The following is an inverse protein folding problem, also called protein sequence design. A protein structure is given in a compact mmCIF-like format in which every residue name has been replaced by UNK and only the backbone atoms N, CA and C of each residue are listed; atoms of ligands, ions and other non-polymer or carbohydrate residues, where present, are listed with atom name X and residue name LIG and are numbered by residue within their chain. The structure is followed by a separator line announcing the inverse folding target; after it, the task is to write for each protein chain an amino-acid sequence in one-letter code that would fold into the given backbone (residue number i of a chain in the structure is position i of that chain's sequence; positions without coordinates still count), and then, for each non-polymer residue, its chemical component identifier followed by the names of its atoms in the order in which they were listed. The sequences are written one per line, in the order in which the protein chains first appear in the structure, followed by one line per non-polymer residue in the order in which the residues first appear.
data_IF_859145247673
#
_entry.id   IF_859145247673
#
_cell.length_a   1.000
_cell.length_b   1.000
_cell.length_c   1.000
_cell.angle_alpha   90.00
_cell.angle_beta   90.00
_cell.angle_gamma   90.00
#
_symmetry.space_group_name_H-M   'P 1'
#
loop_
_entity.id
_entity.type
_entity.pdbx_description
1 polymer ?
#
# COMPACT_ATOMS: atom_id res chain seq x y z
N UNK A 1 -33.42 41.02 -45.99
CA UNK A 1 -31.98 40.93 -45.54
C UNK A 1 -31.72 39.50 -45.20
N UNK A 2 -30.75 38.62 -45.70
CA UNK A 2 -30.90 37.35 -45.36
C UNK A 2 -30.73 37.61 -43.69
N UNK A 3 -30.62 36.46 -42.99
CA UNK A 3 -30.34 36.81 -41.60
C UNK A 3 -28.68 35.76 -41.45
N UNK A 4 -27.64 36.86 -41.18
CA UNK A 4 -26.46 36.07 -40.93
C UNK A 4 -26.91 34.74 -39.83
N UNK A 5 -27.00 33.29 -40.42
CA UNK A 5 -26.71 32.17 -39.28
C UNK A 5 -25.87 32.17 -39.05
N UNK A 6 -25.76 31.73 -37.55
CA UNK A 6 -24.64 31.56 -36.65
C UNK A 6 -24.48 29.93 -36.88
N UNK A 7 -23.10 29.43 -37.11
CA UNK A 7 -22.79 28.19 -37.19
C UNK A 7 -22.26 27.99 -35.65
N UNK A 8 -22.16 26.85 -35.53
CA UNK A 8 -21.90 25.94 -34.23
C UNK A 8 -21.50 24.63 -34.13
N UNK A 9 -20.09 24.42 -33.77
CA UNK A 9 -19.40 23.43 -33.42
C UNK A 9 -19.65 22.81 -31.85
N UNK A 10 -20.21 22.04 -31.74
CA UNK A 10 -20.53 20.92 -30.11
C UNK A 10 -19.69 19.99 -30.35
N UNK A 11 -19.11 19.45 -28.88
CA UNK A 11 -18.34 18.98 -28.46
C UNK A 11 -18.69 18.43 -27.37
N UNK A 12 -18.81 16.93 -27.67
CA UNK A 12 -19.20 16.08 -26.82
C UNK A 12 -18.30 14.51 -25.95
N UNK A 13 -18.18 14.67 -24.89
CA UNK A 13 -17.29 13.32 -24.32
C UNK A 13 -18.48 12.24 -24.10
N UNK A 14 -17.67 11.51 -23.93
CA UNK A 14 -18.10 9.86 -23.56
C UNK A 14 -18.43 10.28 -22.41
N UNK A 15 -19.76 9.86 -21.48
CA UNK A 15 -19.87 9.70 -19.72
C UNK A 15 -19.56 8.29 -19.52
N UNK A 16 -19.02 8.47 -18.16
CA UNK A 16 -19.49 7.12 -17.52
C UNK A 16 -20.62 6.29 -16.98
N UNK A 17 -20.78 5.14 -16.99
CA UNK A 17 -21.79 3.83 -16.95
C UNK A 17 -21.94 4.69 -15.59
N UNK A 18 -23.69 4.75 -15.32
CA UNK A 18 -24.59 5.38 -14.17
C UNK A 18 -24.61 6.91 -14.46
N UNK A 19 -23.48 7.93 -14.84
CA UNK A 19 -23.79 9.37 -15.13
C UNK A 19 -24.84 9.66 -16.19
N UNK A 20 -25.76 10.34 -15.70
CA UNK A 20 -26.85 11.13 -15.88
C UNK A 20 -26.27 11.93 -17.09
N UNK A 21 -27.23 12.30 -18.47
CA UNK A 21 -27.43 13.43 -19.31
C UNK A 21 -26.73 13.12 -20.66
N UNK A 22 -26.59 11.43 -20.48
CA UNK A 22 -26.04 11.64 -22.12
C UNK A 22 -26.77 11.13 -23.03
N UNK A 23 -26.47 11.12 -24.68
CA UNK A 23 -27.37 10.84 -25.33
C UNK A 23 -26.16 9.53 -26.15
N UNK A 24 -27.22 8.12 -26.59
CA UNK A 24 -26.56 7.45 -27.13
C UNK A 24 -26.26 7.64 -28.62
N UNK A 25 -25.32 7.30 -28.78
CA UNK A 25 -24.09 7.37 -30.11
C UNK A 25 -23.32 6.38 -30.98
N UNK A 26 -23.28 5.65 -31.28
CA UNK A 26 -22.42 4.18 -32.14
C UNK A 26 -22.16 3.66 -30.81
N UNK A 27 -23.11 3.21 -29.70
CA UNK A 27 -23.30 2.45 -29.04
C UNK A 27 -22.70 2.56 -27.66
N UNK A 28 -22.02 4.37 -27.33
CA UNK A 28 -22.24 4.82 -26.10
C UNK A 28 -22.64 6.32 -25.95
N UNK A 29 -22.65 6.34 -25.07
CA UNK A 29 -23.28 7.82 -24.08
C UNK A 29 -22.42 8.63 -24.10
N UNK A 30 -22.92 9.86 -24.86
CA UNK A 30 -21.89 11.15 -24.48
C UNK A 30 -22.86 12.85 -24.39
N UNK A 31 -22.33 13.39 -23.71
CA UNK A 31 -22.78 14.50 -22.98
C UNK A 31 -22.26 15.67 -23.67
N UNK A 32 -22.58 16.57 -24.04
CA UNK A 32 -21.59 17.98 -24.13
C UNK A 32 -20.81 18.86 -23.43
N UNK A 33 -19.53 18.96 -23.84
CA UNK A 33 -18.49 19.22 -22.82
C UNK A 33 -18.66 20.85 -23.46
N UNK A 34 -18.52 21.45 -24.40
CA UNK A 34 -18.65 22.79 -24.43
C UNK A 34 -19.05 23.10 -26.49
N UNK A 35 -19.14 23.87 -26.61
CA UNK A 35 -19.70 24.71 -28.25
C UNK A 35 -18.44 25.91 -28.32
N UNK A 36 -18.56 25.75 -29.72
CA UNK A 36 -18.09 26.88 -30.52
C UNK A 36 -19.02 27.57 -31.31
N UNK A 37 -19.48 28.94 -31.44
CA UNK A 37 -19.71 29.38 -32.35
C UNK A 37 -19.26 30.97 -33.26
N UNK A 38 -19.21 30.27 -34.08
CA UNK A 38 -19.07 31.38 -35.26
C UNK A 38 -20.04 32.23 -36.02
N UNK A 39 -19.59 33.40 -36.38
CA UNK A 39 -20.50 34.04 -37.19
C UNK A 39 -20.36 33.71 -38.58
N UNK A 40 -21.20 33.01 -39.59
CA UNK A 40 -20.97 32.50 -41.02
C UNK A 40 -22.44 32.04 -41.43
N UNK A 41 -22.44 31.68 -42.70
CA UNK A 41 -22.57 30.78 -43.22
C UNK A 41 -22.17 29.24 -43.85
N UNK A 42 -22.21 27.94 -43.16
CA UNK A 42 -21.73 26.54 -43.77
C UNK A 42 -20.10 26.53 -42.96
N UNK A 43 -20.48 26.29 -41.79
CA UNK A 43 -19.65 26.16 -40.97
C UNK A 43 -18.42 24.73 -41.94
N UNK A 44 -16.91 25.35 -42.43
CA UNK A 44 -15.76 24.47 -42.74
C UNK A 44 -14.88 23.91 -41.62
N UNK A 45 -15.79 22.34 -41.33
CA UNK A 45 -14.64 21.65 -40.32
C UNK A 45 -13.33 21.43 -41.29
N UNK A 46 -12.54 22.01 -39.94
CA UNK A 46 -11.22 21.91 -40.37
C UNK A 46 -10.55 20.77 -39.40
N UNK A 47 -9.35 20.63 -39.16
CA UNK A 47 -8.35 19.85 -38.35
C UNK A 47 -8.29 20.60 -37.32
N UNK A 48 -8.06 21.83 -37.20
CA UNK A 48 -7.98 22.57 -36.15
C UNK A 48 -9.21 22.27 -35.53
N UNK A 49 -10.65 22.28 -35.56
CA UNK A 49 -11.41 22.19 -34.69
C UNK A 49 -11.34 20.45 -33.85
N UNK A 50 -10.59 19.98 -34.15
CA UNK A 50 -9.93 18.59 -33.16
C UNK A 50 -9.45 19.32 -31.92
N UNK A 51 -9.87 19.60 -31.02
CA UNK A 51 -9.41 19.91 -29.89
C UNK A 51 -8.91 18.84 -28.94
N UNK A 52 -7.62 19.10 -28.47
CA UNK A 52 -7.08 18.30 -27.68
C UNK A 52 -7.82 17.93 -26.14
N UNK A 53 -8.66 16.93 -25.92
CA UNK A 53 -9.29 16.99 -24.49
C UNK A 53 -8.77 16.44 -23.37
N UNK A 54 -8.03 16.24 -22.46
CA UNK A 54 -7.48 15.59 -21.90
C UNK A 54 -8.19 14.24 -21.28
N UNK A 55 -7.84 13.07 -21.49
CA UNK A 55 -8.42 11.97 -20.94
C UNK A 55 -9.14 11.27 -22.37
N UNK A 56 -8.98 11.64 -23.00
CA UNK A 56 -10.13 11.67 -24.30
C UNK A 56 -9.58 11.41 -25.61
N UNK A 57 -9.60 10.94 -26.58
CA UNK A 57 -9.42 10.78 -28.18
C UNK A 57 -10.80 11.13 -28.78
N UNK A 58 -10.41 11.91 -30.15
CA UNK A 58 -11.34 11.84 -30.96
C UNK A 58 -11.49 10.79 -31.51
N UNK A 59 -12.94 10.75 -32.09
CA UNK A 59 -13.77 9.70 -32.79
C UNK A 59 -14.54 10.01 -33.88
N UNK A 60 -13.06 9.85 -35.01
CA UNK A 60 -13.63 10.16 -36.17
C UNK A 60 -14.73 9.33 -37.15
N UNK A 61 -14.97 8.21 -36.44
CA UNK A 61 -16.28 7.69 -37.34
C UNK A 61 -17.51 8.19 -36.96
N UNK A 62 -17.87 8.36 -35.71
CA UNK A 62 -18.75 8.94 -35.40
C UNK A 62 -19.16 11.16 -35.13
N UNK A 63 -17.62 11.32 -35.55
CA UNK A 63 -18.07 12.72 -35.53
C UNK A 63 -18.21 13.00 -36.89
N UNK A 64 -18.50 14.29 -37.20
CA UNK A 64 -18.70 15.33 -38.54
C UNK A 64 -17.62 15.23 -39.26
N UNK A 65 -17.62 14.82 -40.53
CA UNK A 65 -16.25 15.20 -41.03
C UNK A 65 -15.66 16.23 -41.77
N UNK A 66 -14.45 16.38 -41.65
CA UNK A 66 -13.44 17.25 -41.97
C UNK A 66 -13.93 17.25 -43.46
N UNK A 67 -13.51 18.79 -44.00
CA UNK A 67 -13.40 19.04 -45.53
C UNK A 67 -14.77 19.42 -45.84
N UNK A 68 -15.92 18.84 -45.04
CA UNK A 68 -17.35 19.34 -45.42
C UNK A 68 -18.22 20.74 -44.81
N UNK A 69 -18.52 21.10 -45.33
CA UNK A 69 -19.83 22.42 -44.96
C UNK A 69 -20.77 21.99 -44.47
N UNK A 70 -21.14 22.47 -43.04
CA UNK A 70 -22.22 22.03 -42.12
C UNK A 70 -22.76 23.34 -41.54
N UNK A 71 -23.98 23.53 -40.82
CA UNK A 71 -24.58 24.45 -39.93
C UNK A 71 -24.53 23.79 -38.97
N UNK A 72 -24.10 22.65 -38.09
CA UNK A 72 -24.08 22.37 -37.11
C UNK A 72 -22.59 21.56 -37.44
N UNK A 73 -21.64 21.23 -36.90
CA UNK A 73 -21.25 20.37 -36.65
C UNK A 73 -21.19 19.48 -35.51
N UNK A 74 -20.67 18.11 -35.17
CA UNK A 74 -20.59 17.59 -33.83
C UNK A 74 -19.16 16.57 -33.88
N UNK A 75 -18.52 16.86 -33.14
CA UNK A 75 -17.20 16.61 -32.47
C UNK A 75 -17.38 14.97 -31.19
N UNK A 76 -17.73 14.20 -31.42
CA UNK A 76 -17.39 12.85 -30.17
C UNK A 76 -16.07 12.50 -29.87
N UNK A 77 -15.89 12.54 -28.67
CA UNK A 77 -14.66 11.65 -28.15
C UNK A 77 -15.07 11.03 -27.24
N UNK A 78 -14.02 9.69 -27.53
CA UNK A 78 -14.37 8.44 -27.20
C UNK A 78 -13.06 8.56 -25.24
N UNK A 79 -13.60 8.27 -24.19
CA UNK A 79 -13.21 8.56 -22.92
C UNK A 79 -11.69 7.30 -23.30
N UNK A 80 -10.41 7.38 -22.80
CA UNK A 80 -9.42 6.57 -22.80
C UNK A 80 -9.18 5.50 -21.32
N UNK A 81 -8.92 4.78 -21.40
CA UNK A 81 -8.19 4.05 -20.44
C UNK A 81 -6.74 4.59 -20.14
N UNK A 82 -6.94 4.30 -18.47
CA UNK A 82 -5.08 3.68 -18.12
C UNK A 82 -5.08 2.72 -17.14
N UNK A 83 -3.92 2.77 -16.90
CA UNK A 83 -3.69 1.30 -15.96
C UNK A 83 -3.10 1.87 -14.84
N UNK A 84 -3.82 1.11 -13.17
CA UNK A 84 -2.87 0.92 -12.04
C UNK A 84 -1.90 0.06 -12.56
N UNK A 85 -0.60 0.01 -12.26
CA UNK A 85 0.04 -1.22 -11.97
C UNK A 85 0.46 -1.34 -10.87
N UNK A 86 0.87 -2.45 -10.43
CA UNK A 86 1.38 -2.87 -9.22
C UNK A 86 2.50 -3.65 -9.09
N UNK A 87 3.39 -3.35 -8.45
CA UNK A 87 4.48 -3.31 -8.69
C UNK A 87 4.89 -4.25 -6.88
N UNK A 88 5.51 -5.59 -7.16
CA UNK A 88 6.57 -6.30 -5.49
C UNK A 88 7.27 -6.67 -6.08
N UNK A 89 8.37 -6.13 -5.08
CA UNK A 89 9.89 -6.34 -5.24
C UNK A 89 10.69 -6.56 -6.42
N UNK A 90 10.21 -4.90 -7.01
CA UNK A 90 10.75 -4.37 -8.80
C UNK A 90 9.95 -5.61 -9.35
N UNK A 91 9.20 -5.96 -9.29
CA UNK A 91 8.06 -6.73 -10.54
C UNK A 91 7.14 -6.45 -10.77
N UNK A 92 6.27 -5.95 -12.15
CA UNK A 92 4.97 -6.17 -11.87
C UNK A 92 4.23 -7.38 -11.38
N UNK A 93 3.64 -7.28 -10.61
CA UNK A 93 2.44 -8.62 -10.30
C UNK A 93 1.01 -8.46 -10.64
N UNK A 94 0.43 -7.33 -10.82
CA UNK A 94 -1.06 -6.85 -11.19
C UNK A 94 -0.82 -5.78 -12.53
N UNK A 95 -2.05 -5.52 -13.03
CA UNK A 95 -2.19 -4.51 -14.06
C UNK A 95 -4.10 -4.53 -14.12
N UNK A 96 -4.54 -3.23 -13.52
CA UNK A 96 -6.30 -3.31 -13.96
C UNK A 96 -6.44 -1.73 -14.30
N UNK A 97 -6.85 -1.63 -15.61
CA UNK A 97 -6.95 -0.45 -16.46
C UNK A 97 -8.88 -0.29 -16.21
N UNK A 98 -8.55 1.12 -16.00
CA UNK A 98 -9.76 2.26 -15.58
C UNK A 98 -10.04 3.16 -16.90
N UNK A 99 -11.10 3.93 -17.06
CA UNK A 99 -11.59 4.54 -17.84
C UNK A 99 -11.29 5.73 -16.86
N UNK A 100 -10.41 7.19 -17.60
CA UNK A 100 -10.10 8.31 -17.36
C UNK A 100 -11.76 9.34 -16.19
N UNK A 101 -10.99 9.03 -15.12
CA UNK A 101 -11.98 9.35 -14.23
C UNK A 101 -13.28 8.42 -13.42
N UNK A 102 -13.35 7.47 -13.93
CA UNK A 102 -13.57 6.40 -13.15
C UNK A 102 -12.94 6.22 -11.42
N UNK A 103 -13.81 5.72 -10.89
CA UNK A 103 -13.53 5.58 -9.68
C UNK A 103 -12.52 4.00 -9.67
N UNK A 104 -11.43 4.84 -9.02
CA UNK A 104 -10.29 3.24 -8.63
C UNK A 104 -10.44 2.36 -6.95
N UNK A 105 -11.38 2.58 -6.19
CA UNK A 105 -11.44 2.14 -5.09
C UNK A 105 -11.32 0.54 -5.13
N UNK A 106 -11.75 -0.04 -5.91
CA UNK A 106 -11.99 -1.27 -6.19
C UNK A 106 -10.37 -1.99 -6.51
N UNK A 107 -9.47 -1.39 -6.77
CA UNK A 107 -8.68 -1.36 -7.16
C UNK A 107 -7.27 -1.51 -5.88
N UNK A 108 -7.45 -0.89 -4.29
CA UNK A 108 -7.25 -1.11 -3.03
C UNK A 108 -7.65 -2.63 -2.44
N UNK A 109 -8.36 -3.45 -3.29
CA UNK A 109 -8.96 -4.92 -2.64
C UNK A 109 -7.48 -5.57 -2.94
N UNK A 110 -6.82 -5.84 -3.85
CA UNK A 110 -5.75 -6.23 -4.54
C UNK A 110 -4.34 -6.75 -3.72
N UNK A 111 -4.18 -7.93 -3.26
CA UNK A 111 -3.06 -8.40 -2.23
C UNK A 111 -2.39 -9.14 -3.06
N UNK A 112 -1.07 -9.03 -2.78
CA UNK A 112 0.11 -9.89 -3.50
C UNK A 112 0.57 -10.75 -2.63
N UNK A 113 0.84 -11.55 -3.68
CA UNK A 113 1.76 -12.84 -2.99
C UNK A 113 3.16 -12.04 -2.51
N UNK A 114 3.42 -12.71 -1.46
CA UNK A 114 5.12 -12.75 -0.83
C UNK A 114 6.21 -12.91 -1.32
N UNK A 115 6.91 -11.97 -1.64
CA UNK A 115 8.01 -12.35 -2.78
C UNK A 115 8.82 -13.35 -2.22
N UNK A 116 9.68 -13.92 -3.15
CA UNK A 116 10.31 -15.11 -2.71
C UNK A 116 11.39 -14.53 -1.88
N UNK A 117 12.34 -15.05 -1.10
CA UNK A 117 13.33 -14.34 0.03
C UNK A 117 13.01 -13.31 0.54
N UNK A 118 11.48 -13.40 1.08
CA UNK A 118 10.98 -12.34 2.42
C UNK A 118 10.37 -13.55 3.16
N UNK A 119 10.85 -13.04 4.30
CA UNK A 119 10.83 -13.99 5.46
C UNK A 119 9.39 -14.25 5.64
N UNK A 120 9.00 -15.29 6.17
CA UNK A 120 7.23 -15.99 6.30
C UNK A 120 6.76 -15.12 7.59
N UNK A 121 7.58 -14.76 8.51
CA UNK A 121 7.12 -13.62 9.24
C UNK A 121 6.35 -12.48 9.16
N UNK A 122 6.71 -11.66 7.26
CA UNK A 122 6.56 -10.49 7.06
C UNK A 122 5.15 -10.62 6.38
N UNK A 123 4.25 -9.05 7.47
CA UNK A 123 3.15 -8.82 6.09
C UNK A 123 3.34 -8.17 5.42
N UNK A 124 2.26 -7.78 4.33
CA UNK A 124 1.72 -7.20 3.72
C UNK A 124 1.01 -5.60 4.45
N UNK A 125 1.90 -4.23 4.41
CA UNK A 125 1.29 -3.09 4.83
C UNK A 125 0.40 -1.92 4.08
N UNK A 126 0.84 -2.77 2.87
CA UNK A 126 -0.09 -1.75 2.01
C UNK A 126 0.58 -1.53 0.67
N UNK A 127 0.25 -0.55 0.08
CA UNK A 127 0.43 0.08 -1.47
C UNK A 127 0.72 1.50 -1.07
N UNK A 128 1.99 1.28 -2.00
CA UNK A 128 2.47 2.62 -1.89
C UNK A 128 3.20 3.30 -3.29
N UNK A 129 3.15 4.56 -2.87
CA UNK A 129 2.96 5.86 -3.70
C UNK A 129 4.55 5.72 -4.43
N UNK A 130 5.36 5.36 -3.28
CA UNK A 130 6.88 5.21 -4.03
C UNK A 130 7.60 3.91 -3.47
N UNK A 131 8.72 3.66 -4.03
CA UNK A 131 9.32 2.25 -4.02
C UNK A 131 9.95 2.64 -2.76
N UNK A 132 9.92 3.57 -1.62
CA UNK A 132 10.76 3.05 -0.14
C UNK A 132 9.30 3.49 0.26
N UNK A 133 8.32 3.38 0.44
CA UNK A 133 7.42 3.22 1.26
C UNK A 133 7.31 4.54 2.17
N UNK A 134 7.27 5.53 1.77
CA UNK A 134 7.31 6.59 2.22
C UNK A 134 5.82 7.19 2.66
N UNK A 135 5.16 6.77 1.42
CA UNK A 135 3.96 7.68 1.60
C UNK A 135 2.44 6.46 1.24
N UNK A 136 1.81 5.88 2.01
CA UNK A 136 0.65 4.99 1.77
C UNK A 136 0.03 5.90 0.67
N UNK A 137 -0.58 4.61 -0.69
CA UNK A 137 -1.70 4.96 -1.37
C UNK A 137 -3.07 4.42 -0.92
N UNK A 138 -4.21 5.33 -0.51
CA UNK A 138 -5.28 5.33 -0.22
C UNK A 138 -5.95 5.37 -1.92
N UNK A 139 -6.60 4.38 -2.01
CA UNK A 139 -7.38 4.10 -3.47
C UNK A 139 -8.99 4.88 -2.68
N UNK A 140 -9.32 4.94 -1.97
CA UNK A 140 -10.28 5.64 -1.40
C UNK A 140 -11.11 7.14 -1.92
N UNK A 141 -11.77 6.89 -2.82
CA UNK A 141 -12.61 8.44 -2.88
C UNK A 141 -12.03 9.04 -4.25
N UNK A 142 -10.82 8.23 -4.95
CA UNK A 142 -9.93 8.34 -5.97
C UNK A 142 -10.58 7.99 -7.28
N UNK A 143 -10.18 8.54 -8.23
CA UNK A 143 -10.79 8.24 -9.71
C UNK A 143 -9.37 8.40 -11.03
N UNK A 144 -9.55 7.91 -11.76
CA UNK A 144 -8.25 7.82 -12.46
C UNK A 144 -7.46 8.47 -13.51
N UNK A 145 -6.90 9.20 -12.82
CA UNK A 145 -6.06 10.60 -13.91
C UNK A 145 -5.68 10.04 -15.36
N UNK A 146 -5.65 10.89 -15.91
CA UNK A 146 -4.87 10.83 -17.44
C UNK A 146 -3.65 10.10 -17.35
N UNK A 147 -3.01 9.53 -16.89
CA UNK A 147 -2.10 8.64 -16.85
C UNK A 147 -2.18 7.45 -16.19
N UNK A 148 -1.42 6.70 -16.24
CA UNK A 148 -0.88 5.77 -15.78
C UNK A 148 -0.06 5.52 -14.16
N UNK A 149 -1.24 5.03 -13.09
CA UNK A 149 -0.39 4.95 -11.67
C UNK A 149 0.17 3.84 -11.62
N UNK A 150 1.35 4.06 -10.37
CA UNK A 150 2.32 2.86 -10.23
C UNK A 150 2.26 3.21 -8.75
N UNK A 151 1.89 1.99 -8.31
CA UNK A 151 1.84 1.38 -6.72
C UNK A 151 2.80 0.54 -6.25
N UNK A 152 3.26 0.48 -5.22
CA UNK A 152 4.08 -0.38 -4.71
C UNK A 152 4.08 -1.33 -3.32
N UNK A 153 4.57 -2.45 -3.12
CA UNK A 153 3.81 -3.51 -2.08
C UNK A 153 5.00 -3.27 -0.62
N UNK A 154 4.69 -2.85 0.05
CA UNK A 154 5.57 -3.02 1.56
C UNK A 154 4.93 -4.14 2.11
N UNK A 155 6.32 -4.48 2.67
CA UNK A 155 5.89 -5.61 3.58
C UNK A 155 6.64 -5.42 4.68
N UNK A 156 6.44 -5.72 6.02
CA UNK A 156 7.10 -5.18 7.31
C UNK A 156 7.47 -6.77 8.19
N UNK A 157 8.46 -6.48 8.72
CA UNK A 157 9.08 -7.69 9.60
C UNK A 157 7.39 -7.31 11.10
N UNK A 158 7.27 -8.07 11.49
CA UNK A 158 6.34 -7.91 12.90
C UNK A 158 7.38 -7.64 14.04
N UNK A 159 6.45 -6.78 14.92
CA UNK A 159 7.42 -6.83 16.35
C UNK A 159 7.31 -7.80 17.41
N UNK A 160 7.43 -8.09 17.99
CA UNK A 160 7.27 -9.06 19.48
C UNK A 160 7.46 -8.67 20.77
N UNK A 161 6.59 -9.37 21.15
CA UNK A 161 6.20 -8.61 22.60
C UNK A 161 7.60 -9.75 23.85
N UNK A 162 8.23 -9.54 24.58
CA UNK A 162 8.86 -9.91 25.61
C UNK A 162 9.30 -10.06 26.94
N UNK A 163 8.03 -10.63 27.92
CA UNK A 163 7.80 -10.65 29.07
C UNK A 163 8.99 -11.42 29.97
N UNK A 164 9.26 -10.86 30.75
CA UNK A 164 10.45 -11.37 32.08
C UNK A 164 9.61 -10.93 33.60
N UNK A 165 9.34 -12.45 34.06
CA UNK A 165 8.84 -12.78 35.32
C UNK A 165 10.24 -13.48 36.74
N UNK A 166 9.60 -12.64 37.04
CA UNK A 166 10.27 -12.98 38.84
C UNK A 166 9.43 -13.21 39.81
N UNK A 167 9.24 -14.45 40.76
CA UNK A 167 7.98 -15.00 41.22
C UNK A 167 7.66 -13.83 42.44
N UNK A 168 6.68 -13.52 42.84
CA UNK A 168 6.32 -12.24 44.14
C UNK A 168 7.05 -10.63 43.39
N UNK A 169 7.30 -10.88 42.23
CA UNK A 169 7.66 -9.20 41.14
C UNK A 169 6.54 -8.98 40.18
N UNK A 170 6.37 -7.47 40.36
CA UNK A 170 5.90 -7.00 39.01
C UNK A 170 6.82 -7.92 37.51
N UNK A 171 5.70 -7.90 36.58
CA UNK A 171 6.53 -8.30 35.30
C UNK A 171 7.24 -7.29 34.02
N UNK A 172 8.20 -7.30 33.44
CA UNK A 172 8.95 -6.50 33.26
C UNK A 172 8.70 -6.68 31.75
N UNK A 173 8.22 -5.90 30.45
CA UNK A 173 7.65 -6.16 29.62
C UNK A 173 8.84 -5.46 28.26
N UNK A 174 9.30 -5.76 27.54
CA UNK A 174 10.09 -5.29 26.42
C UNK A 174 8.52 -5.83 25.07
N UNK A 175 8.70 -4.61 24.68
CA UNK A 175 7.27 -4.21 23.62
C UNK A 175 8.56 -3.90 21.99
N UNK A 176 8.11 -3.77 21.00
CA UNK A 176 8.29 -3.46 19.79
C UNK A 176 9.84 -4.11 19.64
N UNK A 177 10.08 -5.50 20.13
CA UNK A 177 11.21 -5.61 19.69
C UNK A 177 11.64 -6.18 18.12
N UNK A 178 12.04 -5.95 17.70
CA UNK A 178 12.45 -6.27 16.06
C UNK A 178 12.41 -7.50 15.59
N UNK A 179 11.52 -8.78 14.97
CA UNK A 179 11.96 -9.85 14.37
C UNK A 179 13.57 -10.23 14.04
N UNK A 180 13.88 -11.43 14.32
CA UNK A 180 14.86 -11.63 14.52
C UNK A 180 16.26 -10.73 14.95
N UNK A 181 15.69 -9.63 16.09
CA UNK A 181 16.04 -9.12 16.82
C UNK A 181 17.22 -9.73 18.18
N UNK A 182 18.31 -9.46 18.51
CA UNK A 182 18.40 -10.15 19.68
C UNK A 182 18.24 -9.29 20.75
N UNK A 183 18.42 -9.20 22.16
CA UNK A 183 17.87 -8.75 23.15
C UNK A 183 19.17 -8.35 24.53
N UNK A 184 19.40 -7.42 24.89
CA UNK A 184 19.98 -7.44 26.46
C UNK A 184 19.07 -7.96 27.83
N UNK A 185 19.59 -8.90 28.53
CA UNK A 185 18.92 -9.62 29.51
C UNK A 185 18.65 -8.55 30.47
N UNK A 186 17.73 -8.55 31.09
CA UNK A 186 17.02 -7.72 32.53
C UNK A 186 18.78 -8.16 33.68
N UNK A 187 19.36 -7.12 34.19
CA UNK A 187 19.78 -7.76 35.67
C UNK A 187 19.32 -8.60 36.36
N UNK A 188 20.47 -9.56 36.43
CA UNK A 188 19.97 -11.21 37.61
C UNK A 188 19.43 -10.37 39.13
N UNK A 189 17.97 -10.90 38.75
CA UNK A 189 17.14 -10.83 39.68
C UNK A 189 17.52 -11.33 41.65
N UNK A 190 17.17 -10.37 42.56
CA UNK A 190 17.36 -10.98 43.86
C UNK A 190 17.40 -12.60 43.98
N UNK A 191 18.20 -13.42 44.35
CA UNK A 191 17.50 -14.78 44.57
C UNK A 191 16.93 -14.35 45.92
N UNK A 192 15.90 -15.64 46.55
CA UNK A 192 15.18 -16.04 47.39
C UNK A 192 16.58 -16.67 48.52
N UNK A 193 16.54 -16.27 50.12
CA UNK A 193 17.48 -16.85 50.73
C UNK A 193 17.72 -18.44 50.29
N UNK A 194 18.80 -18.48 50.37
CA UNK A 194 19.49 -19.97 50.08
C UNK A 194 20.17 -20.08 49.16
N UNK A 195 18.91 -19.60 47.82
CA UNK A 195 19.36 -19.74 46.15
C UNK A 195 20.41 -19.16 45.62
N UNK A 196 20.52 -19.30 44.62
CA UNK A 196 21.46 -18.68 43.36
C UNK A 196 20.24 -18.47 42.18
N UNK A 197 20.56 -17.33 41.32
CA UNK A 197 19.64 -17.06 39.84
C UNK A 197 20.75 -17.80 39.00
N UNK A 198 20.15 -18.83 38.30
CA UNK A 198 20.74 -20.17 37.46
C UNK A 198 20.98 -19.03 35.92
N UNK A 199 19.22 -18.16 35.39
CA UNK A 199 19.43 -17.81 34.33
C UNK A 199 17.73 -17.33 34.12
N UNK A 200 18.06 -16.98 32.81
CA UNK A 200 16.59 -16.85 32.34
C UNK A 200 15.74 -18.00 31.62
N UNK A 201 14.43 -18.56 31.61
CA UNK A 201 14.05 -19.89 30.83
C UNK A 201 13.45 -19.46 30.20
N UNK A 202 12.29 -20.04 29.15
CA UNK A 202 11.47 -20.40 28.52
C UNK A 202 10.29 -21.08 29.37
N UNK A 203 9.57 -21.10 28.40
CA UNK A 203 8.10 -21.83 28.83
C UNK A 203 8.40 -22.94 28.70
N UNK A 204 9.37 -23.88 27.99
CA UNK A 204 9.35 -25.13 28.21
C UNK A 204 11.07 -25.78 28.70
N UNK A 205 11.28 -24.33 30.08
CA UNK A 205 12.42 -24.66 31.12
C UNK A 205 13.68 -24.58 30.41
N UNK A 206 14.03 -24.04 28.97
CA UNK A 206 14.88 -23.94 28.38
C UNK A 206 16.21 -22.77 28.42
N UNK A 207 16.99 -22.65 28.71
CA UNK A 207 17.89 -21.99 29.21
C UNK A 207 17.99 -20.66 28.15
N UNK A 208 17.49 -19.55 28.32
CA UNK A 208 17.54 -18.56 27.25
C UNK A 208 19.24 -17.67 27.07
N UNK A 209 19.16 -17.47 25.70
CA UNK A 209 20.60 -16.78 25.91
C UNK A 209 20.54 -15.50 24.97
N UNK A 210 21.32 -14.48 25.45
CA UNK A 210 21.35 -13.09 24.66
C UNK A 210 21.54 -13.13 23.18
N UNK A 211 21.93 -14.09 22.67
CA UNK A 211 22.42 -14.04 21.15
C UNK A 211 21.16 -14.99 20.44
N UNK A 212 20.11 -15.16 21.34
CA UNK A 212 18.73 -15.59 20.84
C UNK A 212 17.93 -15.00 20.17
N UNK A 213 17.48 -14.87 18.63
CA UNK A 213 17.29 -14.34 17.96
C UNK A 213 15.80 -14.20 18.35
N UNK A 214 14.69 -12.95 18.67
CA UNK A 214 13.41 -12.99 18.80
C UNK A 214 13.07 -13.26 17.30
N UNK A 215 12.01 -14.51 17.00
CA UNK A 215 11.22 -14.72 16.62
C UNK A 215 9.61 -14.98 16.28
N UNK A 216 9.01 -14.59 17.61
CA UNK A 216 7.75 -14.87 18.42
C UNK A 216 8.05 -13.84 19.71
N UNK A 217 6.71 -13.70 20.50
CA UNK A 217 6.37 -13.47 21.60
C UNK A 217 6.81 -14.41 22.77
N UNK A 218 7.32 -14.08 23.46
CA UNK A 218 7.87 -14.48 24.80
C UNK A 218 7.96 -14.75 26.26
N UNK A 219 7.41 -15.77 27.24
CA UNK A 219 7.65 -15.09 28.33
C UNK A 219 8.91 -15.75 29.28
N UNK A 220 10.10 -15.40 29.80
CA UNK A 220 11.23 -15.75 29.91
C UNK A 220 10.82 -15.49 31.63
N UNK A 221 11.12 -16.73 32.19
CA UNK A 221 11.17 -17.04 33.66
C UNK A 221 12.26 -16.82 34.45
N UNK A 222 12.85 -16.06 35.72
CA UNK A 222 13.81 -16.07 36.50
C UNK A 222 13.76 -17.96 36.84
N UNK A 223 14.92 -18.49 36.47
CA UNK A 223 15.48 -19.86 37.51
C UNK A 223 16.31 -19.63 38.47
N UNK A 224 15.97 -20.16 39.80
CA UNK A 224 16.76 -20.58 40.76
C UNK A 224 17.30 -21.59 41.19
N UNK A 225 18.09 -21.62 41.74
CA UNK A 225 18.69 -23.23 42.28
C UNK A 225 19.01 -22.93 43.74
N UNK A 226 19.25 -23.90 44.61
CA UNK A 226 20.17 -24.31 45.24
C UNK A 226 21.44 -24.15 45.77
N UNK A 227 22.03 -22.78 46.52
CA UNK A 227 23.17 -22.54 46.47
C UNK A 227 24.33 -24.05 46.71
N UNK A 228 25.17 -23.90 45.62
CA UNK A 228 26.16 -24.84 45.95
C UNK A 228 27.22 -24.44 46.97
N UNK A 229 26.76 -25.20 48.67
CA UNK A 229 27.89 -24.41 49.71
C UNK A 229 29.09 -25.39 49.30
N UNK A 230 30.62 -25.10 48.90
CA UNK A 230 31.45 -25.62 49.71
C UNK A 230 32.20 -24.93 50.87
N UNK A 231 32.01 -26.04 51.42
CA UNK A 231 32.32 -26.64 53.11
C UNK A 231 33.79 -26.65 53.33
N UNK A 232 34.56 -25.23 53.39
CA UNK A 232 35.51 -24.97 53.39
C UNK A 232 36.07 -25.78 55.44
N UNK A 233 36.24 -26.94 55.16
CA UNK A 233 36.89 -27.99 56.18
C UNK A 233 38.26 -26.99 56.88
N UNK A 234 38.53 -26.38 58.01
CA UNK A 234 39.55 -25.47 58.37
C UNK A 234 40.11 -27.54 59.24
N UNK A 235 41.47 -28.07 58.69
CA UNK A 235 41.61 -29.14 59.83
C UNK A 235 42.82 -28.09 60.45
N UNK A 236 42.15 -28.12 62.18
CA UNK A 236 43.10 -27.54 62.88
C UNK A 236 43.92 -28.69 63.76
N UNK A 237 44.27 -30.08 63.29
CA UNK A 237 44.71 -30.82 63.81
C UNK A 237 46.60 -31.09 63.14
N UNK A 238 47.16 -29.83 63.46
CA UNK A 238 48.99 -29.68 62.48
C UNK A 238 49.28 -28.63 63.12
N UNK A 239 49.52 -28.49 64.78
CA UNK A 239 50.05 -26.88 65.09
C UNK A 239 51.23 -28.50 66.46
N UNK A 240 51.86 -28.68 66.61
CA UNK A 240 52.65 -29.01 67.15
C UNK A 240 54.36 -29.55 66.66
N UNK A 241 55.05 -28.79 66.76
CA UNK A 241 56.25 -28.94 66.65
C UNK A 241 56.99 -27.63 66.63
#
# INVERSE_FOLDING_TARGET
KPGFGSETAYYYVEVLPGESGGTLVGGKYYKQHHEDTSPGTGYSVTKEDQYDITGYTFNATISTKIGKKYDNAKFYYTRNNYDVVFVNNGKTVHTQSYPFKASIAEAGSYTPSRPEGIDAAYVFTGWYADPAGAQLYDFDGKTMPAQNITVYAHWAAPVHKVTFKVDSQPDQTMTDVAHNATITLPPAPTPPEGEDFLGWVDENDKPFKEDTQITRDLVLTAKFGSKTGYTVTYDTTGGNG
#
